data_IF_512485358650
#
_entry.id   IF_512485358650
#
_cell.length_a   1.000
_cell.length_b   1.000
_cell.length_c   1.000
_cell.angle_alpha   90.00
_cell.angle_beta   90.00
_cell.angle_gamma   90.00
#
_symmetry.space_group_name_H-M   'P 1'
#
loop_
_entity.id
_entity.type
_entity.pdbx_description
1 polymer ?
#
# COMPACT_ATOMS: atom_id res chain seq x y z
N UNK A 1 -3.65 -14.95 12.11
CA UNK A 1 -2.05 -14.12 12.48
C UNK A 1 -1.68 -13.18 11.28
N UNK A 2 -1.80 -13.62 10.09
CA UNK A 2 -1.64 -12.70 9.18
C UNK A 2 -2.46 -11.51 8.97
N UNK A 3 -3.88 -12.13 8.79
CA UNK A 3 -4.80 -11.07 8.62
C UNK A 3 -5.08 -9.91 9.38
N UNK A 4 -5.04 -10.42 11.24
CA UNK A 4 -5.26 -9.63 11.89
C UNK A 4 -3.70 -8.83 11.72
N UNK A 5 -2.39 -8.88 11.37
CA UNK A 5 -1.73 -7.94 11.68
C UNK A 5 -1.77 -6.92 10.44
N UNK A 6 -2.41 -7.38 8.91
CA UNK A 6 -2.59 -6.30 7.85
C UNK A 6 -3.98 -5.73 8.18
N UNK A 7 -5.03 -6.31 9.38
CA UNK A 7 -6.53 -5.19 9.30
C UNK A 7 -5.77 -4.29 10.12
N UNK A 8 -4.27 -4.40 11.05
CA UNK A 8 -4.11 -3.48 11.96
C UNK A 8 -3.02 -2.28 11.30
N UNK A 9 -2.68 -2.32 10.34
CA UNK A 9 -2.04 -1.49 9.12
C UNK A 9 -3.12 -0.73 8.53
N UNK A 10 -4.39 -1.40 8.27
CA UNK A 10 -5.00 -0.07 7.52
C UNK A 10 -6.28 0.53 9.04
N UNK A 11 -6.47 -0.24 9.77
CA UNK A 11 -7.06 0.62 11.12
C UNK A 11 -6.33 1.50 12.50
N UNK A 12 -5.04 1.36 12.63
CA UNK A 12 -4.08 1.75 13.23
C UNK A 12 -2.86 2.44 12.84
N UNK A 13 -2.36 1.73 11.56
CA UNK A 13 -1.01 2.37 10.86
C UNK A 13 -0.64 2.95 9.86
N UNK A 14 0.23 3.04 8.59
CA UNK A 14 0.61 3.59 7.62
C UNK A 14 -0.42 3.64 6.78
N UNK A 15 -1.57 3.36 6.68
CA UNK A 15 -2.47 3.03 5.51
C UNK A 15 -3.65 3.29 6.07
N UNK A 16 -4.23 4.27 7.09
CA UNK A 16 -5.45 4.39 7.40
C UNK A 16 -6.44 5.07 6.33
N UNK A 17 -5.93 5.48 5.67
CA UNK A 17 -6.80 5.85 4.05
C UNK A 17 -7.82 4.87 3.79
N UNK A 18 -7.07 3.69 3.63
CA UNK A 18 -7.94 2.42 3.07
C UNK A 18 -8.78 2.14 3.97
N UNK A 19 -9.29 2.53 4.88
CA UNK A 19 -10.54 1.89 6.31
C UNK A 19 -11.86 2.40 5.47
N UNK A 20 -13.27 1.73 5.12
CA UNK A 20 -13.79 1.59 5.15
C UNK A 20 -13.60 1.01 3.04
N UNK A 21 -12.57 0.71 3.03
CA UNK A 21 -12.92 0.12 1.37
C UNK A 21 -12.02 -0.97 1.84
N UNK A 22 -10.67 -1.02 1.90
CA UNK A 22 -10.26 -2.26 2.24
C UNK A 22 -10.16 -2.27 3.61
N UNK A 23 -10.28 -4.23 3.90
CA UNK A 23 -10.04 -4.78 5.13
C UNK A 23 -8.75 -4.85 5.87
N UNK A 24 -7.67 -5.50 5.01
CA UNK A 24 -6.22 -5.49 5.56
C UNK A 24 -5.43 -4.93 4.17
N UNK A 25 -4.32 -4.48 4.17
CA UNK A 25 -3.09 -4.16 3.55
C UNK A 25 -2.01 -4.09 4.07
N UNK A 26 -0.84 -3.82 3.05
CA UNK A 26 0.47 -4.02 3.12
C UNK A 26 1.39 -2.94 2.47
N UNK A 27 1.64 -2.07 3.01
CA UNK A 27 2.71 -1.17 2.26
C UNK A 27 3.97 -1.50 2.12
N UNK A 28 4.51 -1.17 1.28
CA UNK A 28 6.19 -1.24 0.97
C UNK A 28 6.63 -0.53 -0.38
N UNK A 29 7.61 -0.17 0.16
CA UNK A 29 9.40 0.54 -0.65
C UNK A 29 10.27 -0.20 -0.85
N UNK A 30 10.38 -0.04 -1.86
CA UNK A 30 11.72 -1.28 -2.54
C UNK A 30 13.12 0.43 -3.03
N UNK A 31 13.86 0.57 -2.43
CA UNK A 31 15.30 1.45 -3.22
C UNK A 31 15.77 0.57 -3.97
N UNK A 32 16.46 1.46 -4.91
CA UNK A 32 17.15 1.07 -5.63
C UNK A 32 17.89 2.55 -6.70
N UNK A 33 18.95 1.57 -7.49
CA UNK A 33 19.60 3.03 -7.72
C UNK A 33 21.32 2.77 -7.27
N UNK A 34 22.01 3.77 -7.37
CA UNK A 34 23.17 4.18 -7.26
C UNK A 34 22.85 5.07 -5.46
N UNK A 35 23.89 4.78 -4.06
CA UNK A 35 24.05 5.47 -3.55
C UNK A 35 24.30 6.96 -3.98
N UNK A 36 23.07 7.72 -2.65
CA UNK A 36 23.37 9.29 -3.01
C UNK A 36 22.18 9.59 -4.29
N UNK A 37 21.29 8.73 -4.56
CA UNK A 37 20.62 8.80 -5.90
C UNK A 37 19.37 7.95 -6.04
N UNK A 38 19.10 7.23 -4.52
CA UNK A 38 18.12 5.97 -4.60
C UNK A 38 16.80 6.68 -5.33
N UNK A 39 16.38 5.79 -5.81
CA UNK A 39 14.58 5.65 -6.18
C UNK A 39 14.48 4.34 -5.80
N UNK A 40 12.37 5.30 -5.69
CA UNK A 40 11.76 4.07 -4.48
C UNK A 40 10.79 3.60 -5.68
N UNK A 41 10.90 2.33 -5.70
CA UNK A 41 9.60 1.47 -6.14
C UNK A 41 8.31 1.43 -4.87
N UNK A 42 6.96 2.24 -5.07
CA UNK A 42 5.95 1.88 -4.39
C UNK A 42 4.92 0.93 -4.80
N UNK A 43 4.53 -0.03 -3.58
CA UNK A 43 3.41 -0.89 -3.53
C UNK A 43 2.77 -0.91 -2.04
N UNK A 44 1.52 -1.19 -3.02
CA UNK A 44 0.46 -1.37 -1.79
C UNK A 44 -0.69 -3.12 -2.30
N UNK A 45 -0.73 -3.83 -1.40
CA UNK A 45 -1.32 -5.00 -1.58
C UNK A 45 -2.23 -4.58 -0.62
N UNK A 46 -3.66 -5.13 -0.33
CA UNK A 46 -4.60 -4.93 -0.18
C UNK A 46 -6.13 -5.87 -0.26
N UNK A 47 -6.91 -6.21 0.59
CA UNK A 47 -8.18 -7.39 0.53
C UNK A 47 -9.40 -7.09 1.23
N UNK A 48 -10.56 -7.26 0.86
CA UNK A 48 -11.32 -7.29 1.85
C UNK A 48 -12.01 -8.47 1.35
N UNK A 49 -13.52 -8.56 1.61
CA UNK A 49 -14.58 -9.53 1.83
C UNK A 49 -14.69 -10.29 0.10
N UNK A 50 -14.56 -9.21 -0.55
CA UNK A 50 -14.98 -9.44 -2.30
C UNK A 50 -13.42 -9.39 -3.34
N UNK A 51 -12.72 -8.28 -3.22
CA UNK A 51 -11.36 -8.36 -3.68
C UNK A 51 -10.50 -8.10 -2.73
N UNK A 52 -9.09 -8.41 -4.16
CA UNK A 52 -7.97 -8.62 -3.67
C UNK A 52 -6.88 -7.75 -4.72
N UNK A 53 -6.26 -6.48 -4.55
CA UNK A 53 -6.02 -5.42 -5.27
C UNK A 53 -4.52 -5.64 -4.69
N UNK A 54 -3.45 -5.38 -5.92
CA UNK A 54 -1.74 -5.15 -6.04
C UNK A 54 -2.24 -3.96 -6.81
N UNK A 55 -1.62 -2.80 -6.55
CA UNK A 55 -0.90 -1.65 -7.27
C UNK A 55 0.61 -1.39 -7.05
N UNK A 56 1.06 -0.57 -8.16
CA UNK A 56 2.68 -0.65 -8.17
C UNK A 56 3.18 0.13 -8.78
N UNK A 57 4.02 1.55 -8.01
CA UNK A 57 4.15 2.37 -9.02
C UNK A 57 6.26 2.12 -9.37
N UNK A 58 6.67 2.33 -10.10
CA UNK A 58 7.86 2.06 -10.36
C UNK A 58 8.84 2.85 -10.19
N UNK A 59 8.28 4.33 -10.04
CA UNK A 59 9.32 5.42 -9.45
C UNK A 59 7.85 6.49 -8.43
N UNK A 60 8.34 6.15 -6.95
CA UNK A 60 7.21 6.96 -5.95
C UNK A 60 7.93 7.02 -4.80
N UNK A 61 7.41 7.53 -3.87
CA UNK A 61 7.95 8.25 -2.56
C UNK A 61 7.44 7.00 -1.47
N UNK A 62 6.62 6.41 -1.45
CA UNK A 62 6.07 5.02 -0.50
C UNK A 62 5.22 4.51 -1.53
N UNK A 63 4.88 2.90 -0.43
CA UNK A 63 3.60 2.64 -0.70
C UNK A 63 2.34 2.98 -0.29
N UNK A 64 2.71 3.80 1.02
CA UNK A 64 1.62 4.85 1.50
C UNK A 64 1.05 5.61 0.60
N UNK A 65 1.98 6.34 0.33
CA UNK A 65 1.80 8.07 -0.32
C UNK A 65 1.61 7.68 -1.85
N UNK A 66 1.83 7.18 -2.27
CA UNK A 66 2.30 7.04 -3.82
C UNK A 66 1.02 5.51 -4.19
N UNK A 67 1.26 4.53 -3.97
CA UNK A 67 0.46 3.44 -4.27
C UNK A 67 -0.88 3.22 -3.92
N UNK A 68 -0.84 3.35 -2.42
CA UNK A 68 -2.39 3.50 -1.76
C UNK A 68 -3.53 4.34 -2.45
N UNK A 69 -3.51 5.55 -2.89
CA UNK A 69 -4.31 6.23 -3.47
C UNK A 69 -4.96 5.60 -4.64
N UNK A 70 -4.03 4.92 -5.48
CA UNK A 70 -4.26 4.08 -7.12
C UNK A 70 -5.65 3.21 -6.49
N UNK A 71 -5.50 2.58 -5.50
CA UNK A 71 -6.76 1.60 -4.59
C UNK A 71 -7.96 2.18 -4.58
N UNK A 72 -7.97 3.48 -3.60
CA UNK A 72 -8.55 3.79 -3.49
C UNK A 72 -9.70 4.54 -4.80
N UNK A 73 -9.10 5.08 -5.81
CA UNK A 73 -9.41 5.42 -7.32
C UNK A 73 -9.83 4.37 -7.89
N UNK A 74 -9.84 3.06 -8.09
CA UNK A 74 -10.01 2.24 -8.20
C UNK A 74 -11.70 1.63 -8.27
N UNK A 75 -12.00 1.75 -6.65
CA UNK A 75 -13.50 2.50 -5.64
C UNK A 75 -14.04 3.42 -5.64
N UNK A 76 -13.77 4.32 -6.38
CA UNK A 76 -14.75 4.94 -6.38
C UNK A 76 -15.23 5.23 -7.56
#
# INVERSE_FOLDING_TARGET
MLQTMMKATVDSGTDKSLKGVMTGAKTGTAQWGKAGALQTHAWMIAYNDKYAVASFVEVGDSGGSTAAPLILQLFR
#
